data_IF_584415492385
#
_entry.id   IF_584415492385
#
_cell.length_a   1.000
_cell.length_b   1.000
_cell.length_c   1.000
_cell.angle_alpha   90.00
_cell.angle_beta   90.00
_cell.angle_gamma   90.00
#
_symmetry.space_group_name_H-M   'P 1'
#
loop_
_entity.id
_entity.type
_entity.pdbx_description
1 polymer ?
#
# COMPACT_ATOMS: atom_id res chain seq x y z
N UNK A 1 58.16 -0.48 -15.75
CA UNK A 1 57.33 -1.56 -15.10
C UNK A 1 56.38 -0.72 -13.52
N UNK A 2 57.58 -0.72 -12.44
CA UNK A 2 57.48 -0.65 -11.26
C UNK A 2 57.24 1.21 -10.91
N UNK A 3 57.20 1.96 -11.91
CA UNK A 3 56.51 3.56 -11.51
C UNK A 3 55.13 3.19 -11.95
N UNK A 4 54.93 2.58 -13.41
CA UNK A 4 53.84 2.57 -13.55
C UNK A 4 52.58 1.43 -12.67
N UNK A 5 52.96 0.88 -11.99
CA UNK A 5 52.67 0.20 -10.86
C UNK A 5 52.04 1.33 -9.45
N UNK A 6 52.62 2.14 -9.29
CA UNK A 6 53.09 3.25 -7.99
C UNK A 6 52.12 3.72 -8.85
N UNK A 7 51.91 4.72 -9.95
CA UNK A 7 50.78 5.67 -10.59
C UNK A 7 49.26 4.46 -9.99
N UNK A 8 49.13 3.65 -10.70
CA UNK A 8 48.00 2.94 -10.45
C UNK A 8 47.56 2.72 -9.20
N UNK A 9 48.42 2.39 -7.83
CA UNK A 9 48.62 2.18 -7.11
C UNK A 9 47.79 3.58 -6.21
N UNK A 10 48.97 4.74 -6.45
CA UNK A 10 48.38 6.10 -6.04
C UNK A 10 46.96 6.63 -6.60
N UNK A 11 46.43 6.31 -8.19
CA UNK A 11 44.73 6.52 -8.13
C UNK A 11 44.00 5.77 -7.78
N UNK A 12 44.07 4.46 -7.66
CA UNK A 12 43.30 3.55 -6.66
C UNK A 12 43.05 4.24 -5.12
N UNK A 13 43.74 4.34 -4.57
CA UNK A 13 43.57 5.10 -3.32
C UNK A 13 42.87 6.32 -3.39
N UNK A 14 43.05 7.15 -4.63
CA UNK A 14 42.08 8.61 -4.43
C UNK A 14 40.60 8.09 -4.91
N UNK A 15 40.86 7.28 -5.65
CA UNK A 15 39.56 6.54 -5.90
C UNK A 15 38.35 5.98 -5.21
N UNK A 16 39.25 4.86 -3.68
CA UNK A 16 38.65 4.29 -2.62
C UNK A 16 38.41 5.52 -1.64
N UNK A 17 39.40 7.25 -1.69
CA UNK A 17 39.33 7.66 -0.77
C UNK A 17 37.51 8.86 -0.99
N UNK A 18 37.55 8.88 -2.51
CA UNK A 18 36.61 9.50 -2.94
C UNK A 18 35.05 8.85 -2.95
N UNK A 19 35.04 7.73 -2.62
CA UNK A 19 34.30 6.04 -2.71
C UNK A 19 33.52 6.03 -0.76
N UNK A 20 34.34 6.08 -0.22
CA UNK A 20 34.01 6.40 1.06
C UNK A 20 34.04 7.58 1.52
N UNK A 21 34.14 8.79 1.15
CA UNK A 21 33.54 10.48 1.31
C UNK A 21 32.31 10.08 0.78
N UNK A 22 31.55 10.01 -0.03
CA UNK A 22 30.21 9.76 -0.64
C UNK A 22 29.43 8.62 0.20
N UNK A 23 30.10 7.59 0.58
CA UNK A 23 29.41 6.56 1.48
C UNK A 23 28.55 7.10 2.48
N UNK A 24 30.21 8.06 3.71
CA UNK A 24 29.67 8.63 4.54
C UNK A 24 29.01 9.92 4.41
N UNK A 25 28.48 10.33 3.43
CA UNK A 25 27.47 11.65 3.19
C UNK A 25 28.39 12.96 3.26
N UNK A 26 29.81 12.77 3.44
CA UNK A 26 30.55 14.04 3.20
C UNK A 26 30.99 14.30 2.30
N UNK A 27 30.41 14.01 1.35
CA UNK A 27 31.28 14.14 -0.25
C UNK A 27 29.76 15.10 -0.96
N UNK A 28 29.44 16.01 -1.26
CA UNK A 28 28.42 17.09 -1.96
C UNK A 28 29.19 17.36 -3.05
N UNK A 29 28.72 16.66 -4.11
CA UNK A 29 28.58 16.93 -5.83
C UNK A 29 27.78 17.64 -6.20
N UNK A 30 27.73 18.83 -6.86
CA UNK A 30 26.82 19.59 -7.64
C UNK A 30 27.00 20.01 -8.71
N UNK A 31 26.40 19.77 -9.82
CA UNK A 31 26.91 19.98 -11.38
C UNK A 31 25.98 21.50 -11.50
N UNK A 32 27.27 22.54 -12.45
CA UNK A 32 26.64 23.54 -12.71
C UNK A 32 26.95 23.90 -14.08
N UNK A 33 27.53 23.47 -14.97
CA UNK A 33 27.28 23.23 -15.88
C UNK A 33 27.28 22.01 -16.82
N UNK A 34 27.50 21.90 -17.95
CA UNK A 34 27.27 20.54 -19.15
C UNK A 34 28.51 19.76 -18.74
N UNK A 35 29.86 20.43 -18.00
CA UNK A 35 30.91 19.81 -18.01
C UNK A 35 31.58 20.80 -17.03
N UNK A 36 31.18 21.00 -15.85
CA UNK A 36 31.17 21.75 -14.39
C UNK A 36 30.76 21.39 -13.29
N UNK A 37 31.82 20.78 -12.23
CA UNK A 37 30.89 20.06 -11.20
C UNK A 37 31.65 21.31 -9.85
N UNK A 38 31.09 21.55 -8.59
CA UNK A 38 30.98 22.26 -7.89
C UNK A 38 31.38 20.69 -6.65
N UNK A 39 32.27 20.78 -5.31
CA UNK A 39 32.57 19.34 -4.87
C UNK A 39 33.08 19.84 -3.75
N UNK A 40 32.12 19.84 -2.38
CA UNK A 40 32.15 20.02 -1.17
C UNK A 40 32.79 19.29 0.03
N UNK A 41 33.61 18.91 0.69
CA UNK A 41 33.89 18.07 1.93
C UNK A 41 33.03 18.56 2.66
N UNK A 42 32.35 17.49 3.65
CA UNK A 42 31.59 17.65 5.19
C UNK A 42 32.50 18.11 6.12
N UNK A 43 33.80 17.69 6.24
CA UNK A 43 34.25 17.45 7.77
C UNK A 43 35.37 19.36 7.37
N UNK A 44 34.82 20.10 6.93
CA UNK A 44 35.30 21.51 6.72
C UNK A 44 34.40 22.59 6.82
N UNK A 45 33.48 22.41 8.29
CA UNK A 45 33.31 23.51 9.26
C UNK A 45 34.34 23.74 10.14
N UNK A 46 35.30 24.56 10.21
CA UNK A 46 35.44 25.61 10.96
C UNK A 46 35.93 26.84 10.27
N UNK A 47 35.35 27.96 11.19
CA UNK A 47 35.83 29.28 10.55
C UNK A 47 35.54 30.02 9.33
N UNK A 48 34.07 29.35 8.58
CA UNK A 48 33.56 30.36 8.22
C UNK A 48 34.14 30.97 6.72
N UNK A 49 34.74 30.04 6.29
CA UNK A 49 35.00 30.06 4.45
C UNK A 49 35.72 28.54 4.61
N UNK A 50 35.01 27.44 3.49
CA UNK A 50 35.34 26.38 2.68
C UNK A 50 34.86 26.59 1.03
N UNK A 51 35.39 27.53 0.65
CA UNK A 51 35.24 27.50 -0.73
C UNK A 51 34.83 26.03 -1.58
N UNK A 52 33.78 25.60 -2.07
CA UNK A 52 33.57 24.15 -2.72
C UNK A 52 34.78 23.87 -3.88
N UNK A 53 34.85 22.93 -3.85
CA UNK A 53 36.59 23.06 -4.67
C UNK A 53 35.57 22.89 -6.48
N UNK A 54 35.65 23.32 -7.58
CA UNK A 54 35.47 23.91 -8.54
C UNK A 54 36.22 22.17 -9.76
N UNK A 55 35.24 21.87 -10.06
CA UNK A 55 36.01 20.39 -10.97
C UNK A 55 35.03 20.77 -12.46
N UNK A 56 36.28 20.83 -13.40
CA UNK A 56 35.74 20.67 -14.78
C UNK A 56 36.53 19.78 -16.30
N UNK A 57 35.73 19.56 -16.68
CA UNK A 57 36.27 18.30 -18.27
C UNK A 57 35.95 19.55 -19.08
N UNK A 58 37.72 19.44 -19.72
CA UNK A 58 38.06 20.47 -20.47
C UNK A 58 37.97 19.49 -22.20
N UNK A 59 37.34 19.11 -22.57
CA UNK A 59 37.70 18.12 -24.07
C UNK A 59 38.00 16.70 -22.91
N UNK A 60 39.24 16.16 -23.22
CA UNK A 60 39.38 14.57 -22.48
C UNK A 60 40.28 15.44 -21.55
N UNK A 61 40.54 16.41 -20.58
CA UNK A 61 41.51 15.98 -19.47
C UNK A 61 40.50 17.06 -18.46
N UNK A 62 40.55 16.16 -17.35
CA UNK A 62 39.97 16.88 -15.71
C UNK A 62 40.80 18.00 -15.23
N UNK A 63 40.10 19.04 -14.18
CA UNK A 63 40.85 20.41 -13.66
C UNK A 63 40.27 20.24 -12.47
N UNK A 64 40.38 20.52 -11.51
CA UNK A 64 40.71 20.50 -9.79
C UNK A 64 41.42 21.75 -9.21
N UNK A 65 40.29 22.76 -8.65
CA UNK A 65 41.02 23.72 -7.85
C UNK A 65 41.45 22.82 -6.57
N UNK A 66 41.65 22.00 -6.60
CA UNK A 66 42.34 21.35 -4.98
C UNK A 66 43.76 20.90 -5.70
N UNK A 67 44.47 21.00 -4.23
CA UNK A 67 45.95 21.21 -3.98
C UNK A 67 46.61 19.70 -4.58
N UNK A 68 45.75 18.60 -4.35
CA UNK A 68 46.45 17.25 -4.71
C UNK A 68 46.30 17.31 -6.37
N UNK A 69 45.27 17.86 -7.00
CA UNK A 69 45.53 18.20 -8.25
C UNK A 69 46.60 19.04 -9.08
N UNK A 70 46.99 19.88 -8.37
CA UNK A 70 47.71 21.16 -8.88
C UNK A 70 48.59 20.77 -8.39
N UNK A 71 49.14 19.88 -8.03
CA UNK A 71 50.58 19.22 -7.44
C UNK A 71 50.79 17.86 -8.58
N UNK A 72 49.59 17.51 -8.62
CA UNK A 72 50.13 15.99 -9.51
C UNK A 72 49.04 15.79 -10.23
N UNK A 73 48.35 16.39 -10.60
CA UNK A 73 47.51 16.48 -12.15
C UNK A 73 48.16 16.87 -13.14
N UNK A 74 47.89 16.18 -14.31
CA UNK A 74 46.84 15.73 -15.15
C UNK A 74 47.08 14.12 -14.82
N UNK A 75 48.61 13.59 -14.33
CA UNK A 75 49.04 12.12 -14.36
C UNK A 75 48.02 11.69 -13.16
N UNK A 76 47.58 11.93 -12.25
CA UNK A 76 46.58 11.22 -11.11
C UNK A 76 45.84 12.42 -11.01
N UNK A 77 44.41 12.11 -10.94
CA UNK A 77 43.19 12.38 -10.65
C UNK A 77 43.87 12.52 -9.32
N UNK A 78 42.25 13.52 -9.09
CA UNK A 78 42.34 13.62 -7.49
C UNK A 78 41.30 12.73 -7.18
N UNK A 79 41.09 12.99 -5.74
CA UNK A 79 39.62 12.56 -4.93
C UNK A 79 38.22 13.30 -5.62
N UNK A 80 38.52 14.67 -5.94
CA UNK A 80 37.22 14.82 -6.62
C UNK A 80 37.00 15.07 -7.57
N UNK A 81 37.75 14.50 -8.75
CA UNK A 81 37.34 14.30 -9.86
C UNK A 81 36.89 12.69 -9.86
N UNK A 82 37.63 12.02 -9.40
CA UNK A 82 37.23 10.96 -9.00
C UNK A 82 35.39 10.25 -8.29
N UNK A 83 35.40 11.42 -7.51
CA UNK A 83 33.91 11.74 -6.91
C UNK A 83 32.80 12.30 -7.70
N UNK A 84 33.37 12.78 -8.80
CA UNK A 84 32.93 13.49 -9.89
C UNK A 84 32.32 12.49 -10.61
N UNK A 85 33.60 11.51 -10.82
CA UNK A 85 33.10 10.55 -12.21
C UNK A 85 32.26 9.19 -11.68
N UNK A 86 32.53 8.88 -10.35
CA UNK A 86 31.82 8.16 -9.37
C UNK A 86 30.08 8.58 -9.35
N UNK A 87 30.20 9.90 -9.07
CA UNK A 87 28.58 10.29 -8.96
C UNK A 87 27.74 10.46 -10.42
N UNK A 88 28.59 10.89 -11.30
CA UNK A 88 28.12 10.96 -12.36
C UNK A 88 28.27 9.35 -13.23
N UNK A 89 29.04 8.02 -13.01
CA UNK A 89 28.50 6.99 -13.30
C UNK A 89 27.42 6.39 -12.59
N UNK A 90 27.33 6.68 -11.31
CA UNK A 90 26.00 6.40 -10.68
C UNK A 90 24.55 6.74 -10.72
N UNK A 91 24.58 8.35 -11.75
CA UNK A 91 23.65 9.11 -12.39
C UNK A 91 23.40 8.66 -13.84
N UNK A 92 24.29 8.15 -14.93
CA UNK A 92 24.56 7.31 -15.71
C UNK A 92 23.70 5.96 -15.63
N UNK A 93 24.28 5.02 -14.52
CA UNK A 93 23.99 3.74 -14.45
C UNK A 93 21.94 3.85 -14.14
N UNK A 94 21.73 5.06 -12.76
CA UNK A 94 20.50 5.17 -12.62
C UNK A 94 20.05 5.81 -14.38
N UNK A 95 20.33 6.38 -14.44
CA UNK A 95 19.82 6.83 -16.16
C UNK A 95 19.94 5.32 -17.25
N UNK A 96 20.49 4.88 -16.78
CA UNK A 96 20.65 3.08 -17.89
C UNK A 96 20.03 2.14 -17.42
N UNK A 97 19.65 2.31 -16.19
CA UNK A 97 18.53 2.01 -15.30
C UNK A 97 17.08 2.14 -15.74
N UNK A 98 16.83 3.77 -15.76
CA UNK A 98 16.31 3.87 -16.33
C UNK A 98 15.77 4.26 -17.38
N UNK A 99 17.02 4.03 -18.12
CA UNK A 99 16.79 3.57 -19.83
C UNK A 99 16.73 2.40 -20.15
N UNK A 100 16.78 1.22 -19.37
CA UNK A 100 16.73 0.22 -19.39
C UNK A 100 15.41 -0.65 -18.90
N UNK A 101 14.26 0.44 -18.29
CA UNK A 101 12.81 0.23 -17.59
C UNK A 101 12.63 1.19 -18.75
N UNK A 102 12.24 2.12 -19.56
CA UNK A 102 11.86 2.79 -20.65
C UNK A 102 12.20 2.36 -22.08
N UNK A 103 13.77 1.66 -22.47
CA UNK A 103 13.87 0.85 -23.54
C UNK A 103 13.16 -0.64 -22.98
N UNK A 104 12.96 -0.96 -21.82
CA UNK A 104 11.57 -1.90 -22.12
C UNK A 104 10.11 -1.29 -21.99
N UNK A 105 9.96 -0.29 -22.15
CA UNK A 105 9.22 0.77 -22.38
C UNK A 105 8.38 1.56 -23.70
N UNK A 106 9.36 1.13 -24.21
CA UNK A 106 9.60 1.45 -25.56
C UNK A 106 9.99 0.95 -26.91
N UNK A 107 8.67 -0.30 -26.70
CA UNK A 107 8.55 -0.57 -28.09
C UNK A 107 8.20 0.16 -29.17
N UNK A 108 8.18 0.04 -30.64
CA UNK A 108 7.90 0.86 -31.51
C UNK A 108 6.86 0.79 -31.53
N UNK A 109 5.73 2.29 -31.94
CA UNK A 109 4.65 2.72 -32.12
C UNK A 109 4.04 1.39 -33.37
N UNK A 110 3.50 0.04 -32.60
CA UNK A 110 2.46 -0.44 -32.90
C UNK A 110 1.98 -1.20 -31.79
N UNK A 111 0.35 -0.56 -32.17
CA UNK A 111 -0.94 -0.89 -31.75
C UNK A 111 -0.73 -1.61 -30.14
N UNK A 112 -0.49 -1.16 -29.15
CA UNK A 112 0.33 -1.91 -27.90
C UNK A 112 -1.28 -2.72 -27.53
N UNK A 113 -1.24 -3.75 -27.96
CA UNK A 113 -2.84 -5.10 -27.30
C UNK A 113 -2.92 -4.17 -26.17
N UNK A 114 -4.77 -3.58 -26.63
CA UNK A 114 -5.39 -3.80 -25.62
C UNK A 114 -5.61 -4.76 -24.46
N UNK A 115 -5.01 -6.69 -24.77
CA UNK A 115 -4.50 -6.83 -23.46
C UNK A 115 -3.57 -6.60 -22.50
N UNK A 116 -2.67 -5.83 -22.86
CA UNK A 116 -1.14 -5.29 -21.48
C UNK A 116 -1.89 -4.78 -20.91
N UNK A 117 -2.72 -3.71 -21.14
CA UNK A 117 -3.34 -3.01 -20.44
C UNK A 117 -3.91 -3.34 -19.37
N UNK A 118 -5.17 -3.84 -20.06
CA UNK A 118 -6.20 -4.50 -19.17
C UNK A 118 -5.47 -5.97 -18.28
N UNK A 119 -4.64 -6.70 -18.73
CA UNK A 119 -3.88 -7.74 -18.12
C UNK A 119 -2.73 -7.24 -17.34
N UNK A 120 -2.70 -5.79 -16.86
CA UNK A 120 -1.59 -5.00 -16.25
C UNK A 120 -2.79 -4.67 -14.89
N UNK A 121 -4.20 -4.30 -15.30
CA UNK A 121 -5.13 -3.96 -14.45
C UNK A 121 -5.19 -4.79 -13.68
N UNK A 122 -5.89 -6.45 -14.33
CA UNK A 122 -6.67 -7.14 -13.87
C UNK A 122 -5.55 -7.66 -12.93
N UNK A 123 -3.98 -8.06 -12.97
CA UNK A 123 -3.03 -8.16 -12.10
C UNK A 123 -2.99 -7.29 -10.64
N UNK A 124 -2.76 -6.14 -11.10
CA UNK A 124 -3.10 -4.99 -10.03
C UNK A 124 -4.16 -5.17 -9.10
N UNK A 125 -5.48 -5.55 -9.48
CA UNK A 125 -6.91 -5.83 -9.01
C UNK A 125 -6.53 -7.02 -8.23
N UNK A 126 -5.62 -7.87 -8.20
CA UNK A 126 -5.82 -9.68 -8.02
C UNK A 126 -4.63 -9.35 -6.53
N UNK A 127 -3.65 -7.97 -6.38
CA UNK A 127 -2.71 -8.05 -5.29
C UNK A 127 -3.52 -8.05 -4.18
N UNK A 128 -2.91 -8.96 -3.01
CA UNK A 128 -3.80 -8.56 -1.41
C UNK A 128 -3.51 -7.08 -1.53
N UNK A 129 -4.43 -6.60 -0.80
CA UNK A 129 -4.61 -5.55 0.44
C UNK A 129 -3.51 -5.18 0.83
N UNK A 130 -2.76 -4.11 0.67
CA UNK A 130 -1.52 -3.47 2.04
C UNK A 130 -2.27 -2.98 3.08
N UNK A 131 -2.10 -3.79 4.11
CA UNK A 131 -2.79 -3.62 5.55
C UNK A 131 -2.10 -1.87 6.24
N UNK A 132 -1.14 -1.87 5.71
CA UNK A 132 -0.76 -0.23 5.50
C UNK A 132 -1.74 1.14 5.65
N UNK A 133 -2.64 0.56 4.97
CA UNK A 133 -3.75 1.39 3.86
C UNK A 133 -4.56 1.24 4.83
N UNK A 134 -5.18 0.50 5.74
CA UNK A 134 -5.84 -0.37 6.45
C UNK A 134 -6.23 0.77 7.48
N UNK A 135 -7.07 1.83 7.96
CA UNK A 135 -7.35 2.30 9.54
C UNK A 135 -8.28 1.72 9.95
N UNK A 136 -8.77 2.35 11.09
CA UNK A 136 -9.28 1.36 12.25
C UNK A 136 -10.81 2.72 12.72
N UNK A 137 -11.82 2.61 12.92
CA UNK A 137 -12.55 3.38 13.39
C UNK A 137 -13.64 2.83 14.88
N UNK A 138 -13.85 3.91 15.95
CA UNK A 138 -15.03 2.63 16.90
C UNK A 138 -15.86 2.86 16.60
N UNK A 139 -16.74 1.74 16.57
CA UNK A 139 -18.35 0.86 16.25
C UNK A 139 -19.23 1.05 17.01
N UNK A 140 -20.17 1.62 17.32
CA UNK A 140 -21.59 1.50 18.58
C UNK A 140 -21.52 -0.42 18.29
N UNK A 141 -20.72 -0.75 19.71
CA UNK A 141 -21.35 -2.26 19.94
C UNK A 141 -20.49 -3.25 19.30
N UNK A 142 -19.67 -3.10 18.74
CA UNK A 142 -18.54 -3.76 17.67
C UNK A 142 -16.86 -3.67 18.01
N UNK A 143 -17.26 -2.44 18.53
CA UNK A 143 -15.28 -2.17 19.04
C UNK A 143 -14.52 -1.23 18.10
N UNK A 144 -13.57 -1.90 17.09
CA UNK A 144 -12.66 -1.20 16.33
C UNK A 144 -13.18 -1.89 14.99
N UNK A 145 -13.70 -1.42 13.92
CA UNK A 145 -14.02 -1.69 12.53
C UNK A 145 -12.95 -1.23 11.76
N UNK A 146 -12.09 -1.85 10.81
CA UNK A 146 -11.27 -1.32 10.00
C UNK A 146 -11.61 -1.10 8.52
N UNK A 147 -11.50 0.03 7.91
CA UNK A 147 -11.54 0.60 6.87
C UNK A 147 -10.42 1.61 5.90
N UNK A 148 -10.87 1.66 4.96
CA UNK A 148 -10.18 2.68 3.94
C UNK A 148 -10.42 3.92 3.62
N UNK A 149 -9.63 5.00 3.75
CA UNK A 149 -9.58 6.46 3.30
C UNK A 149 -10.15 6.65 2.14
N UNK A 150 -11.04 7.84 2.02
CA UNK A 150 -11.76 8.15 0.72
C UNK A 150 -10.82 8.05 0.15
N UNK A 151 -9.59 9.20 0.12
CA UNK A 151 -8.78 9.81 -0.75
C UNK A 151 -7.51 8.73 -1.54
N UNK A 152 -7.43 7.68 -0.32
CA UNK A 152 -6.47 6.47 -0.58
C UNK A 152 -7.70 5.20 -1.66
N UNK A 153 -8.19 5.27 -1.82
CA UNK A 153 -9.37 4.70 -2.89
C UNK A 153 -9.07 5.84 -4.37
N UNK A 154 -9.98 6.79 -4.10
CA UNK A 154 -9.12 7.57 -5.19
C UNK A 154 -7.95 7.00 -5.68
N UNK A 155 -6.72 7.83 -5.13
CA UNK A 155 -5.81 7.50 -5.13
C UNK A 155 -5.47 5.93 -5.70
N UNK A 156 -6.00 5.10 -5.14
CA UNK A 156 -5.65 3.84 -5.71
C UNK A 156 -6.37 3.71 -7.07
N UNK A 157 -7.35 4.10 -7.28
CA UNK A 157 -8.52 3.92 -8.48
C UNK A 157 -7.63 4.38 -9.77
N UNK A 158 -7.30 6.05 -9.26
CA UNK A 158 -6.00 6.82 -10.54
C UNK A 158 -4.97 5.64 -10.93
N UNK A 159 -4.25 5.15 -10.18
CA UNK A 159 -3.22 4.28 -9.99
C UNK A 159 -3.43 3.18 -11.28
N UNK A 160 -4.69 2.52 -10.72
CA UNK A 160 -5.02 1.12 -11.61
C UNK A 160 -5.15 1.50 -12.83
N UNK A 161 -6.81 2.62 -12.83
CA UNK A 161 -7.64 2.90 -14.19
C UNK A 161 -6.84 3.67 -15.14
N UNK A 162 -5.75 4.38 -14.23
CA UNK A 162 -5.22 5.88 -15.07
C UNK A 162 -6.65 6.71 -15.77
N UNK A 163 -7.23 7.31 -14.76
CA UNK A 163 -7.91 8.11 -14.59
C UNK A 163 -9.24 7.48 -15.49
N UNK A 164 -9.21 6.86 -16.00
CA UNK A 164 -10.40 6.05 -17.02
C UNK A 164 -11.63 5.57 -16.80
N UNK A 165 -11.99 6.20 -15.53
CA UNK A 165 -13.28 5.81 -14.15
C UNK A 165 -13.75 6.85 -14.73
N UNK A 166 -15.17 7.21 -13.45
CA UNK A 166 -16.30 8.07 -13.12
C UNK A 166 -16.74 7.80 -12.54
N UNK A 167 -17.22 8.90 -11.05
CA UNK A 167 -18.26 8.06 -9.88
C UNK A 167 -19.57 9.44 -10.72
N UNK A 168 -20.49 8.98 -10.62
CA UNK A 168 -22.02 9.94 -10.88
C UNK A 168 -22.80 9.61 -9.89
N UNK A 169 -23.13 10.78 -9.45
CA UNK A 169 -24.52 10.47 -8.58
C UNK A 169 -25.90 9.91 -9.36
N UNK A 170 -26.96 9.31 -9.25
CA UNK A 170 -27.67 8.44 -9.89
C UNK A 170 -28.84 9.02 -9.60
N UNK A 171 -29.21 9.81 -8.37
CA UNK A 171 -30.63 10.84 -8.14
C UNK A 171 -30.09 10.91 -6.85
N UNK A 172 -30.99 12.30 -6.38
CA UNK A 172 -30.93 13.16 -5.36
C UNK A 172 -30.98 12.28 -4.19
N UNK A 173 -29.99 12.95 -3.38
CA UNK A 173 -29.70 12.19 -1.45
C UNK A 173 -31.03 12.22 -1.22
N UNK A 174 -31.30 11.00 -0.90
CA UNK A 174 -32.45 10.86 0.56
C UNK A 174 -32.09 11.34 1.64
N UNK A 175 -33.00 12.26 2.80
CA UNK A 175 -33.02 12.75 4.24
C UNK A 175 -33.76 12.29 4.94
N UNK A 176 -33.63 11.35 5.45
CA UNK A 176 -34.81 10.38 6.95
C UNK A 176 -34.60 11.34 8.07
N UNK A 177 -35.39 11.91 8.46
CA UNK A 177 -35.25 12.52 10.36
C UNK A 177 -36.27 11.75 10.99
N UNK A 178 -35.52 11.53 12.18
CA UNK A 178 -36.53 11.07 13.12
C UNK A 178 -36.30 11.27 14.48
N UNK A 179 -37.20 11.16 15.98
CA UNK A 179 -36.83 11.64 16.99
C UNK A 179 -35.86 10.76 17.81
N UNK A 180 -35.30 10.81 18.07
CA UNK A 180 -34.56 9.38 19.23
C UNK A 180 -34.62 9.84 21.11
N UNK A 181 -35.22 8.92 21.47
CA UNK A 181 -34.95 9.18 22.77
C UNK A 181 -33.69 8.96 23.53
N UNK A 182 -33.15 10.34 23.83
CA UNK A 182 -31.91 10.29 25.14
C UNK A 182 -32.11 9.27 26.33
N UNK A 183 -30.34 8.66 25.79
CA UNK A 183 -30.56 7.56 27.06
C UNK A 183 -29.82 8.02 28.11
N UNK A 184 -29.99 7.59 29.33
CA UNK A 184 -28.76 7.81 30.71
C UNK A 184 -28.50 6.30 31.18
N UNK A 185 -27.23 6.53 31.60
CA UNK A 185 -27.41 4.83 32.39
C UNK A 185 -27.77 5.41 34.16
N UNK A 186 -28.59 4.35 34.01
CA UNK A 186 -29.29 4.59 35.45
C UNK A 186 -28.56 3.39 36.69
N UNK A 187 -27.49 3.34 37.41
CA UNK A 187 -26.87 2.71 38.13
C UNK A 187 -28.30 1.68 39.42
N UNK A 188 -29.03 2.37 39.40
CA UNK A 188 -30.17 1.90 40.67
C UNK A 188 -30.70 0.35 39.71
N UNK A 189 -30.77 1.03 38.48
CA UNK A 189 -32.04 -0.26 37.28
C UNK A 189 -30.82 -1.03 36.56
N UNK A 190 -29.50 -0.48 36.66
CA UNK A 190 -28.50 -1.20 35.87
C UNK A 190 -28.80 -1.32 34.04
N UNK A 191 -29.54 0.00 34.00
CA UNK A 191 -30.24 -0.70 32.37
C UNK A 191 -29.83 1.29 32.34
N UNK A 192 -29.95 1.49 30.56
CA UNK A 192 -30.30 2.83 29.90
C UNK A 192 -31.91 2.92 29.84
N UNK A 193 -31.84 4.11 30.85
CA UNK A 193 -33.21 5.03 31.00
C UNK A 193 -33.55 6.16 30.55
N UNK A 194 -35.11 6.65 29.80
CA UNK A 194 -35.26 7.85 29.03
C UNK A 194 -34.53 8.96 29.99
N UNK A 195 -34.33 10.03 29.74
CA UNK A 195 -33.42 10.87 30.25
C UNK A 195 -34.71 11.90 30.75
N UNK A 196 -34.90 12.39 31.78
CA UNK A 196 -36.38 13.61 31.39
C UNK A 196 -35.81 14.40 31.98
N UNK A 197 -36.32 15.96 31.33
CA UNK A 197 -36.25 17.20 31.81
C UNK A 197 -36.69 17.85 32.49
N UNK A 198 -36.73 18.87 32.69
CA UNK A 198 -36.91 19.73 34.13
C UNK A 198 -38.78 19.45 34.18
N UNK A 199 -39.16 18.98 33.29
CA UNK A 199 -40.37 19.51 33.31
C UNK A 199 -41.21 18.36 33.32
N UNK A 200 -40.98 17.00 33.36
CA UNK A 200 -40.37 15.88 33.05
C UNK A 200 -41.26 14.67 32.37
N UNK A 201 -40.90 15.48 31.02
CA UNK A 201 -40.65 14.95 29.46
C UNK A 201 -39.58 14.25 29.39
N UNK A 202 -39.70 12.95 28.75
CA UNK A 202 -38.75 12.37 27.97
C UNK A 202 -38.27 13.25 26.99
N UNK A 203 -36.84 13.64 27.47
CA UNK A 203 -35.67 14.20 26.34
C UNK A 203 -35.40 13.49 24.88
N UNK A 204 -35.84 14.16 23.77
CA UNK A 204 -35.63 13.73 22.80
C UNK A 204 -34.42 14.36 21.76
N UNK A 205 -33.40 13.66 20.63
CA UNK A 205 -32.55 14.49 19.90
C UNK A 205 -33.16 14.29 18.52
N UNK A 206 -32.87 14.81 17.90
CA UNK A 206 -33.22 14.81 16.27
C UNK A 206 -31.87 13.97 15.84
N UNK A 207 -32.47 12.59 14.98
CA UNK A 207 -31.48 12.31 14.21
C UNK A 207 -31.90 11.82 13.09
N UNK A 208 -30.92 11.84 12.07
CA UNK A 208 -31.18 11.71 10.60
C UNK A 208 -30.08 10.87 10.17
N UNK A 209 -30.47 9.79 9.01
CA UNK A 209 -29.97 8.90 7.86
C UNK A 209 -29.92 9.58 6.28
N UNK A 210 -28.63 9.81 5.83
CA UNK A 210 -28.57 9.93 4.27
C UNK A 210 -28.60 9.09 3.59
N UNK A 211 -28.69 8.68 2.81
CA UNK A 211 -28.53 8.06 1.53
C UNK A 211 -28.39 8.16 0.10
N UNK A 212 -27.61 8.24 -0.38
CA UNK A 212 -27.14 8.58 -1.64
C UNK A 212 -26.61 7.16 -2.66
N UNK A 213 -26.80 7.04 -3.69
CA UNK A 213 -26.96 6.75 -4.90
C UNK A 213 -26.06 6.76 -5.81
N UNK A 214 -25.05 6.19 -5.77
CA UNK A 214 -23.96 6.44 -6.46
C UNK A 214 -23.43 5.03 -8.00
N UNK A 215 -22.50 5.62 -8.87
CA UNK A 215 -22.17 4.75 -10.24
C UNK A 215 -21.10 4.83 -10.26
N UNK A 216 -19.96 3.90 -9.87
CA UNK A 216 -18.70 3.96 -10.41
C UNK A 216 -18.87 3.66 -11.94
N UNK A 217 -18.44 4.14 -13.27
CA UNK A 217 -18.02 3.40 -14.85
C UNK A 217 -16.18 3.78 -14.43
N UNK A 218 -15.84 2.63 -15.01
CA UNK A 218 -14.84 2.18 -15.59
C UNK A 218 -14.93 1.18 -17.00
N UNK A 219 -13.08 2.18 -17.92
CA UNK A 219 -13.27 2.12 -18.84
C UNK A 219 -11.56 0.88 -19.02
N UNK A 220 -12.15 -0.57 -19.40
CA UNK A 220 -10.83 -1.58 -18.91
C UNK A 220 -10.47 -1.80 -20.73
N UNK A 221 -10.32 -1.04 -21.58
CA UNK A 221 -9.87 -0.59 -22.81
C UNK A 221 -11.10 -0.92 -23.90
N UNK A 222 -12.12 0.36 -23.93
CA UNK A 222 -13.13 -0.13 -24.91
C UNK A 222 -14.32 -1.32 -23.91
N UNK A 223 -13.98 -2.09 -22.99
CA UNK A 223 -14.72 -2.42 -22.15
C UNK A 223 -15.19 -1.97 -20.91
N UNK A 224 -16.42 -1.08 -20.88
CA UNK A 224 -17.02 -0.48 -20.10
C UNK A 224 -17.37 -1.44 -18.53
N UNK A 225 -17.14 -1.66 -17.61
CA UNK A 225 -17.63 -1.96 -16.24
C UNK A 225 -18.33 -0.52 -15.55
N UNK A 226 -19.35 -1.42 -14.97
CA UNK A 226 -20.24 -0.32 -13.80
C UNK A 226 -20.73 -0.19 -13.06
N UNK A 227 -20.58 -0.61 -11.67
CA UNK A 227 -21.29 -0.61 -10.32
C UNK A 227 -21.75 0.74 -10.02
N UNK A 228 -23.23 0.11 -9.35
CA UNK A 228 -23.93 0.83 -8.30
C UNK A 228 -23.84 0.30 -7.16
N UNK A 229 -23.78 1.08 -6.11
CA UNK A 229 -24.41 0.97 -4.48
C UNK A 229 -24.64 1.83 -3.99
N UNK A 230 -25.30 1.80 -2.42
CA UNK A 230 -25.86 3.09 -1.56
C UNK A 230 -24.66 3.69 -0.62
N UNK A 231 -24.09 4.36 -0.28
CA UNK A 231 -23.80 5.18 0.67
C UNK A 231 -24.52 5.73 1.24
N UNK A 232 -24.40 5.23 2.93
CA UNK A 232 -25.15 6.39 3.84
C UNK A 232 -24.29 6.42 5.43
N UNK A 233 -24.88 7.57 5.72
CA UNK A 233 -24.05 8.49 6.76
C UNK A 233 -25.32 8.97 7.96
N UNK A 234 -25.23 8.20 9.21
CA UNK A 234 -25.78 8.79 10.40
C UNK A 234 -25.62 10.65 10.45
N UNK A 235 -26.54 11.14 10.99
CA UNK A 235 -26.36 12.37 11.54
C UNK A 235 -26.96 12.65 13.11
N UNK A 236 -26.93 13.32 13.83
CA UNK A 236 -27.12 14.20 14.98
C UNK A 236 -27.36 15.54 14.88
N UNK A 237 -28.76 15.89 15.46
CA UNK A 237 -28.61 17.53 15.66
C UNK A 237 -29.53 18.14 14.31
N UNK A 238 -29.73 19.35 14.02
CA UNK A 238 -30.45 20.22 13.52
C UNK A 238 -29.56 20.84 12.72
N UNK A 239 -28.59 21.12 12.94
CA UNK A 239 -27.28 22.41 11.86
C UNK A 239 -27.38 21.78 10.62
N UNK A 240 -27.27 22.89 9.69
CA UNK A 240 -26.25 22.77 8.66
C UNK A 240 -25.39 21.90 8.21
N UNK A 241 -24.46 22.63 9.03
CA UNK A 241 -23.27 21.48 9.01
C UNK A 241 -23.13 19.89 9.17
N UNK A 242 -24.09 19.43 10.46
CA UNK A 242 -24.09 18.17 10.76
C UNK A 242 -25.17 17.41 9.43
N UNK A 243 -25.84 18.26 8.57
CA UNK A 243 -26.66 18.12 7.38
C UNK A 243 -25.56 17.46 6.00
N UNK A 244 -24.41 18.76 6.27
CA UNK A 244 -23.47 18.67 4.93
C UNK A 244 -22.13 17.32 5.26
N UNK A 245 -22.00 17.62 6.35
CA UNK A 245 -21.03 16.46 6.80
C UNK A 245 -21.75 14.79 6.52
N UNK A 246 -22.81 14.76 6.66
CA UNK A 246 -23.84 13.56 6.24
C UNK A 246 -23.68 13.26 4.88
N UNK A 247 -24.10 14.53 4.10
CA UNK A 247 -24.11 14.52 2.73
C UNK A 247 -22.59 13.96 2.09
N UNK A 248 -21.61 14.69 2.57
CA UNK A 248 -20.29 14.39 1.87
C UNK A 248 -19.99 13.03 2.50
N UNK A 249 -20.02 12.63 3.65
CA UNK A 249 -19.60 11.05 3.99
C UNK A 249 -20.79 9.68 3.42
N UNK A 250 -21.99 10.08 3.08
CA UNK A 250 -22.50 9.24 2.22
C UNK A 250 -21.97 9.36 1.18
N UNK A 251 -21.78 10.34 0.41
CA UNK A 251 -21.22 10.47 -1.01
C UNK A 251 -19.94 9.60 -0.97
N UNK A 252 -18.70 9.95 -0.36
CA UNK A 252 -17.69 9.25 0.14
C UNK A 252 -17.94 7.45 0.62
N UNK A 253 -18.93 7.18 0.91
CA UNK A 253 -19.50 5.99 1.97
C UNK A 253 -19.87 5.10 -0.21
N UNK A 254 -20.83 5.96 -0.73
CA UNK A 254 -20.98 4.68 -1.52
C UNK A 254 -20.02 4.84 -2.70
N UNK A 255 -19.06 5.35 -2.67
CA UNK A 255 -17.62 5.77 -4.02
C UNK A 255 -16.82 4.36 -3.11
N UNK A 256 -16.79 4.62 -2.25
CA UNK A 256 -15.98 3.40 -1.69
C UNK A 256 -16.68 2.12 -1.78
N UNK A 257 -18.03 2.21 -1.76
CA UNK A 257 -18.53 0.49 -1.61
C UNK A 257 -19.13 0.39 -3.12
N UNK A 258 -18.88 0.88 -4.16
CA UNK A 258 -18.76 1.14 -5.54
C UNK A 258 -17.58 0.05 -5.79
N UNK A 259 -16.80 0.84 -5.58
CA UNK A 259 -15.25 0.54 -6.10
C UNK A 259 -14.92 -1.32 -5.07
N UNK A 260 -15.56 -1.10 -3.86
CA UNK A 260 -15.26 -2.24 -3.23
C UNK A 260 -15.28 -3.85 -4.16
N UNK A 261 -16.71 -3.66 -4.99
CA UNK A 261 -16.75 -5.01 -6.29
C UNK A 261 -15.60 -5.18 -6.97
N UNK A 262 -14.54 -4.25 -7.32
CA UNK A 262 -13.68 -4.03 -7.99
C UNK A 262 -12.31 -5.22 -7.86
N UNK A 263 -12.14 -5.68 -6.10
CA UNK A 263 -11.53 -6.44 -5.47
C UNK A 263 -10.54 -6.11 -4.49
N UNK A 264 -9.10 -6.85 -4.16
CA UNK A 264 -8.92 -6.85 -3.14
C UNK A 264 -8.22 -5.19 -2.25
N UNK A 265 -7.97 -4.93 -3.84
CA UNK A 265 -7.83 -3.87 -3.28
C UNK A 265 -8.45 -2.19 -3.36
N UNK A 266 -9.74 -2.16 -3.22
CA UNK A 266 -10.42 -1.53 -2.72
C UNK A 266 -11.51 -2.35 -1.71
N UNK A 267 -10.91 -3.15 -1.15
CA UNK A 267 -10.83 -3.49 0.25
C UNK A 267 -12.51 -4.47 0.51
N UNK A 268 -12.47 -5.30 -0.15
CA UNK A 268 -13.79 -6.30 -0.35
C UNK A 268 -13.06 -7.28 1.19
N UNK A 269 -11.62 -7.35 0.66
CA UNK A 269 -11.91 -8.77 2.30
C UNK A 269 -11.86 -7.98 3.86
N UNK A 270 -11.65 -6.65 4.04
CA UNK A 270 -11.90 -6.09 5.51
C UNK A 270 -13.33 -6.49 5.93
N UNK A 271 -14.59 -6.94 4.46
CA UNK A 271 -15.48 -7.46 4.87
C UNK A 271 -16.28 -8.45 5.84
N UNK A 272 -14.76 -9.60 5.26
CA UNK A 272 -14.66 -11.06 6.16
C UNK A 272 -14.12 -10.68 7.39
N UNK A 273 -14.85 -11.27 8.39
CA UNK A 273 -14.35 -11.11 9.93
C UNK A 273 -13.40 -11.40 10.52
N UNK A 274 -12.94 -12.50 10.05
CA UNK A 274 -11.42 -13.24 10.24
C UNK A 274 -10.80 -11.64 9.76
N UNK A 275 -10.29 -11.41 9.28
CA UNK A 275 -9.47 -10.32 8.33
C UNK A 275 -9.93 -8.99 9.36
N UNK A 276 -11.24 -8.74 8.99
CA UNK A 276 -11.66 -7.36 10.02
C UNK A 276 -11.22 -7.30 11.36
N UNK A 277 -10.83 -8.36 11.87
CA UNK A 277 -10.50 -8.83 13.51
C UNK A 277 -8.72 -8.12 13.63
N UNK A 278 -8.31 -8.83 12.24
CA UNK A 278 -6.90 -8.29 12.39
C UNK A 278 -5.85 -7.32 11.38
N UNK A 279 -6.81 -6.79 10.56
CA UNK A 279 -6.46 -6.12 10.06
C UNK A 279 -6.39 -4.62 10.76
N UNK A 280 -4.70 -4.20 9.99
CA UNK A 280 -4.51 -2.67 10.97
C UNK A 280 -4.16 -2.97 12.24
N UNK A 281 -3.95 -3.84 12.67
CA UNK A 281 -3.19 -3.99 13.95
C UNK A 281 -1.84 -4.34 14.27
N UNK A 282 -0.81 -4.35 13.01
CA UNK A 282 0.68 -4.79 13.11
C UNK A 282 1.40 -3.18 13.52
N UNK A 283 1.22 -1.90 13.32
CA UNK A 283 1.81 -1.03 13.52
C UNK A 283 1.81 -0.32 15.13
N UNK A 284 2.71 -1.83 16.04
CA UNK A 284 2.72 -1.29 17.69
C UNK A 284 3.31 -2.10 18.15
N UNK A 285 4.11 -3.34 17.64
CA UNK A 285 4.92 -4.19 18.40
C UNK A 285 6.79 -4.09 18.20
N UNK A 286 7.19 -3.54 17.74
CA UNK A 286 8.56 -3.64 17.33
C UNK A 286 8.90 -2.08 18.23
N UNK A 287 9.28 -1.95 19.77
CA UNK A 287 9.76 -2.14 20.46
C UNK A 287 9.60 -1.44 22.38
N UNK A 288 10.13 -2.33 23.12
CA UNK A 288 10.05 -2.38 24.49
C UNK A 288 10.31 -3.43 25.57
N UNK A 289 11.56 -4.03 25.27
CA UNK A 289 12.31 -4.70 25.89
C UNK A 289 12.22 -3.98 27.60
N UNK A 290 12.07 -4.05 28.41
CA UNK A 290 12.01 -3.44 30.14
C UNK A 290 11.34 -4.83 30.61
N UNK A 291 12.76 -5.78 31.33
CA UNK A 291 12.07 -7.29 32.38
C UNK A 291 11.74 -5.96 33.65
N UNK A 292 10.80 -6.29 34.08
CA UNK A 292 10.82 -7.45 35.53
C UNK A 292 9.33 -8.35 36.03
N UNK A 293 9.99 -9.10 36.81
CA UNK A 293 8.71 -9.93 37.24
C UNK A 293 7.83 -9.70 38.87
N UNK A 294 6.72 -10.22 38.34
CA UNK A 294 5.74 -10.82 39.61
C UNK A 294 4.81 -11.40 39.12
N UNK A 295 4.97 -12.63 40.25
CA UNK A 295 3.67 -13.63 40.35
C UNK A 295 2.43 -13.51 40.55
N UNK A 296 1.76 -14.21 39.92
CA UNK A 296 0.15 -15.25 40.26
C UNK A 296 -0.23 -15.72 39.47
N UNK A 297 -0.37 -17.19 40.58
CA UNK A 297 -0.93 -18.02 40.21
C UNK A 297 -2.11 -18.44 39.67
N UNK A 298 -2.86 -19.65 39.32
CA UNK A 298 -4.49 -20.36 39.34
C UNK A 298 -5.35 -19.42 38.35
N UNK A 299 -5.47 -20.14 37.44
CA UNK A 299 -5.78 -21.34 37.02
C UNK A 299 -5.89 -21.93 35.78
N UNK A 300 -5.39 -23.04 35.18
CA UNK A 300 -5.72 -24.10 33.83
C UNK A 300 -7.21 -24.23 33.41
N UNK A 301 -7.41 -23.94 32.31
CA UNK A 301 -8.45 -24.82 31.24
C UNK A 301 -7.68 -25.41 29.92
N UNK A 302 -7.25 -26.72 30.19
CA UNK A 302 -6.73 -27.29 28.98
C UNK A 302 -7.33 -27.24 27.53
N UNK A 303 -6.85 -26.87 26.92
CA UNK A 303 -7.25 -26.66 25.04
C UNK A 303 -5.64 -26.28 24.65
N UNK A 304 -5.41 -27.96 23.83
CA UNK A 304 -4.65 -28.36 23.06
C UNK A 304 -4.71 -27.29 21.97
N UNK A 305 -3.33 -26.47 22.20
CA UNK A 305 -2.71 -25.55 21.20
C UNK A 305 -1.96 -25.88 20.14
N UNK A 306 -2.47 -26.94 19.19
CA UNK A 306 -1.23 -27.14 18.27
C UNK A 306 -0.88 -25.94 17.38
N UNK A 307 0.86 -25.78 17.67
CA UNK A 307 1.15 -24.95 17.66
C UNK A 307 0.89 -24.61 15.90
N UNK A 308 0.63 -22.97 15.30
CA UNK A 308 0.19 -22.91 14.02
C UNK A 308 1.17 -23.44 12.93
N UNK A 309 0.67 -24.55 12.27
CA UNK A 309 1.30 -25.01 11.24
C UNK A 309 1.35 -23.69 10.45
N UNK A 310 2.62 -23.49 9.81
CA UNK A 310 3.26 -22.41 9.02
C UNK A 310 2.80 -23.31 7.95
N UNK A 311 2.02 -23.32 6.54
CA UNK A 311 1.64 -23.85 5.59
C UNK A 311 1.85 -22.96 4.55
N UNK A 312 2.92 -23.36 3.07
CA UNK A 312 3.38 -22.80 2.55
C UNK A 312 3.52 -23.18 1.20
N UNK A 313 2.89 -22.69 0.46
CA UNK A 313 2.46 -23.13 -1.33
C UNK A 313 4.59 -23.28 -1.95
N UNK A 314 4.13 -23.78 -3.07
CA UNK A 314 5.16 -24.29 -3.59
C UNK A 314 6.07 -23.11 -4.12
N UNK A 315 5.87 -21.84 -4.53
CA UNK A 315 6.34 -20.55 -4.74
C UNK A 315 6.62 -19.95 -3.50
N UNK A 316 6.45 -20.41 -2.37
CA UNK A 316 7.12 -20.06 -1.03
C UNK A 316 5.93 -19.12 -0.64
N UNK A 317 4.91 -18.85 -1.43
CA UNK A 317 3.76 -17.88 -0.70
C UNK A 317 3.49 -18.64 0.54
N UNK A 318 2.75 -18.06 1.80
CA UNK A 318 2.12 -18.38 2.10
C UNK A 318 0.74 -18.68 2.32
N UNK A 319 0.50 -19.67 2.71
CA UNK A 319 -1.24 -20.25 2.69
C UNK A 319 -1.91 -19.13 3.74
N UNK A 320 -2.97 -18.32 3.12
CA UNK A 320 -3.35 -17.43 4.11
C UNK A 320 -3.84 -18.10 4.92
N UNK A 321 -4.29 -17.18 6.25
CA UNK A 321 -5.16 -17.41 8.00
C UNK A 321 -6.25 -17.72 7.98
N UNK A 322 -6.78 -17.95 6.39
CA UNK A 322 -8.38 -18.25 6.66
C UNK A 322 -8.29 -19.62 6.73
N UNK A 323 -9.52 -19.89 7.38
CA UNK A 323 -9.63 -21.17 7.49
C UNK A 323 -10.39 -22.61 6.28
N UNK A 324 -10.67 -22.13 5.41
CA UNK A 324 -11.46 -22.93 4.21
C UNK A 324 -10.18 -22.88 3.30
N UNK A 325 -9.13 -21.62 3.03
CA UNK A 325 -8.22 -22.23 2.10
C UNK A 325 -6.87 -22.94 2.95
N UNK A 326 -6.55 -23.23 4.32
CA UNK A 326 -6.05 -24.23 4.85
C UNK A 326 -6.38 -25.62 4.46
N UNK A 327 -8.33 -25.60 4.78
CA UNK A 327 -8.65 -26.87 4.83
C UNK A 327 -8.70 -27.13 3.44
N UNK A 328 -8.62 -26.46 2.63
CA UNK A 328 -8.44 -26.72 0.65
C UNK A 328 -7.15 -27.28 0.47
N UNK A 329 -5.81 -26.52 1.21
CA UNK A 329 -4.25 -27.31 1.12
C UNK A 329 -4.48 -28.30 1.45
N UNK A 330 -4.75 -28.72 3.24
CA UNK A 330 -4.65 -29.66 3.27
C UNK A 330 -5.43 -31.21 2.80
N UNK A 331 -6.51 -30.38 2.18
CA UNK A 331 -7.11 -31.79 1.44
C UNK A 331 -6.22 -32.36 0.19
N UNK A 332 -5.81 -30.91 -0.58
CA UNK A 332 -4.88 -31.22 -1.62
C UNK A 332 -4.18 -31.89 -1.27
N UNK A 333 -3.05 -31.85 -0.03
CA UNK A 333 -1.93 -32.80 0.58
C UNK A 333 -2.26 -33.88 0.57
N UNK A 334 -3.32 -34.13 1.04
CA UNK A 334 -3.75 -35.36 0.97
C UNK A 334 -4.31 -36.38 -0.08
N UNK A 335 -5.00 -35.55 -1.10
CA UNK A 335 -5.07 -36.12 -2.23
C UNK A 335 -4.19 -36.44 -3.24
N UNK A 336 -2.94 -35.47 -3.50
CA UNK A 336 -1.96 -35.08 -4.15
C UNK A 336 -0.81 -35.89 -3.69
N UNK A 337 -0.44 -36.02 -2.48
CA UNK A 337 0.99 -36.18 -1.86
C UNK A 337 1.41 -34.99 -1.83
N UNK A 338 1.54 -33.91 -2.36
CA UNK A 338 2.88 -32.78 -2.52
C UNK A 338 1.62 -32.08 -2.15
N UNK A 339 2.49 -30.55 -1.73
CA UNK A 339 1.85 -29.14 -1.75
C UNK A 339 1.91 -28.52 -3.00
N UNK A 340 0.37 -27.69 -2.89
CA UNK A 340 0.18 -27.11 -4.21
C UNK A 340 1.64 -26.06 -4.65
N UNK A 341 1.59 -25.74 -6.26
CA UNK A 341 2.66 -25.58 -6.73
C UNK A 341 2.23 -23.47 -6.25
N UNK A 342 0.89 -23.48 -6.28
CA UNK A 342 0.68 -22.11 -6.27
C UNK A 342 -0.73 -21.95 -5.52
N UNK A 343 -1.23 -20.55 -4.96
CA UNK A 343 -2.71 -20.69 -4.79
C UNK A 343 -3.71 -20.73 -6.02
N UNK A 344 -3.05 -20.58 -7.25
CA UNK A 344 -4.02 -20.99 -8.71
C UNK A 344 -4.50 -22.31 -9.07
N UNK A 345 -2.45 -23.19 -8.46
CA UNK A 345 -3.12 -24.47 -8.61
C UNK A 345 -4.21 -25.06 -8.00
N UNK A 346 -3.96 -24.54 -6.64
CA UNK A 346 -5.52 -25.09 -5.84
C UNK A 346 -6.74 -24.71 -5.87
N UNK A 347 -7.14 -23.26 -6.55
CA UNK A 347 -8.14 -22.64 -6.73
C UNK A 347 -8.71 -23.96 -8.24
N UNK A 348 -7.47 -24.21 -9.10
CA UNK A 348 -8.10 -24.77 -10.41
C UNK A 348 -8.33 -26.50 -10.14
N UNK A 349 -7.35 -27.10 -9.16
CA UNK A 349 -8.35 -27.83 -8.46
C UNK A 349 -9.52 -27.92 -7.85
N UNK A 350 -9.98 -26.92 -7.15
CA UNK A 350 -10.92 -26.94 -6.28
C UNK A 350 -12.31 -26.93 -7.44
N UNK A 351 -11.68 -25.96 -8.67
CA UNK A 351 -13.36 -26.14 -9.77
C UNK A 351 -13.21 -27.24 -10.18
N UNK A 352 -12.38 -27.98 -10.46
CA UNK A 352 -12.35 -29.35 -11.25
C UNK A 352 -13.51 -30.52 -10.29
N UNK A 353 -13.31 -30.26 -8.88
CA UNK A 353 -13.75 -31.06 -8.26
C UNK A 353 -15.05 -30.51 -8.38
N UNK A 354 -15.66 -29.66 -8.49
CA UNK A 354 -16.98 -28.72 -8.77
C UNK A 354 -17.94 -29.21 -10.24
N UNK A 355 -16.81 -29.44 -10.71
CA UNK A 355 -17.32 -29.86 -12.27
C UNK A 355 -17.27 -31.49 -12.25
N UNK A 356 -16.86 -32.24 -11.54
CA UNK A 356 -16.97 -33.62 -11.45
C UNK A 356 -18.36 -34.14 -10.74
N UNK A 357 -18.99 -33.14 -9.83
CA UNK A 357 -19.84 -33.04 -9.05
C UNK A 357 -21.31 -32.91 -10.21
N UNK A 358 -21.12 -31.77 -11.12
CA UNK A 358 -22.37 -31.73 -12.12
C UNK A 358 -22.79 -32.63 -12.94
N UNK A 359 -21.75 -33.29 -13.45
CA UNK A 359 -22.33 -34.45 -14.66
C UNK A 359 -22.77 -35.59 -13.58
N UNK A 360 -23.80 -35.43 -12.59
CA UNK A 360 -24.17 -36.51 -12.06
C UNK A 360 -25.66 -36.35 -11.48
N UNK A 361 -26.31 -35.27 -12.11
CA UNK A 361 -27.59 -34.79 -11.54
C UNK A 361 -28.67 -35.44 -12.90
N UNK A 362 -29.67 -35.83 -12.51
CA UNK A 362 -30.17 -36.65 -13.47
C UNK A 362 -31.16 -35.13 -13.56
N UNK A 363 -31.75 -34.95 -15.50
CA UNK A 363 -32.13 -33.66 -15.69
C UNK A 363 -33.76 -33.15 -15.10
N UNK A 364 -34.23 -32.66 -15.05
CA UNK A 364 -35.63 -31.57 -14.14
C UNK A 364 -36.50 -31.95 -15.38
N UNK A 365 -38.08 -32.91 -15.08
CA UNK A 365 -39.09 -32.89 -15.96
C UNK A 365 -39.65 -31.76 -16.19
N UNK A 366 -39.78 -32.19 -17.25
CA UNK A 366 -40.55 -30.68 -18.12
C UNK A 366 -42.27 -30.99 -17.82
N UNK A 367 -42.49 -29.94 -17.22
CA UNK A 367 -43.95 -29.56 -17.11
C UNK A 367 -44.46 -29.13 -18.21
N UNK A 368 -45.31 -29.77 -19.27
CA UNK A 368 -46.26 -29.56 -19.94
C UNK A 368 -47.61 -28.49 -19.33
N UNK A 369 -47.81 -27.84 -20.01
CA UNK A 369 -49.33 -26.70 -20.30
C UNK A 369 -49.65 -26.16 -18.79
#
# INVERSE_FOLDING_TARGET
MQESQELKQAQAERTERARSAILAGKFLVTRIAPQQWTVQNGDGVRFGRTLPYAVSLNGDYWACTCMDYQQRGPQILCKHIEGVRLSETAQNQSYSDINKEMQMNEQPLSDGSLGDRLSRILWELRQPLDMSRVKRRQAPGMGSVPYLEGYDVIDRANTVFGFAWSFDLIGEPVIVRWQKKVLAWNQQEKRKVPLIDANGNVQTEEVGLVYITGKVSVDLDGKFYSHADLGRCIFTGDTPEALDMALAGSATDCLKRCFRQMGEQFGNSLYDKEIAQNAGLEQGRENGQTNNPAASTTSQASRTTTAPIVRKYGDGVLVNGNVPEQEAYDQFKTKMGKSPASKDELRSWLAGQRSTHMEHQPAPASVVA
#
